data_IF_539242069267
#
_entry.id   IF_539242069267
#
_cell.length_a   1.000
_cell.length_b   1.000
_cell.length_c   1.000
_cell.angle_alpha   90.00
_cell.angle_beta   90.00
_cell.angle_gamma   90.00
#
_symmetry.space_group_name_H-M   'P 1'
#
loop_
_entity.id
_entity.type
_entity.pdbx_description
1 polymer ?
#
# COMPACT_ATOMS: atom_id res chain seq x y z
N UNK A 1 -22.56 -21.02 -24.65
CA UNK A 1 -22.25 -20.60 -23.57
C UNK A 1 -21.30 -19.15 -23.43
N UNK A 2 -21.58 -17.94 -22.72
CA UNK A 2 -20.70 -17.10 -22.79
C UNK A 2 -20.45 -17.17 -21.23
N UNK A 3 -19.17 -17.52 -21.22
CA UNK A 3 -18.69 -17.55 -20.02
C UNK A 3 -18.95 -16.12 -18.08
N UNK A 4 -19.16 -16.65 -17.27
CA UNK A 4 -20.00 -14.77 -17.03
C UNK A 4 -18.42 -14.24 -16.94
N UNK A 5 -18.87 -13.12 -16.92
CA UNK A 5 -17.55 -12.06 -17.17
C UNK A 5 -17.68 -12.05 -15.62
N UNK A 6 -16.16 -12.65 -14.98
CA UNK A 6 -15.60 -12.74 -13.30
C UNK A 6 -15.72 -11.24 -13.02
N UNK A 7 -16.53 -10.55 -12.19
CA UNK A 7 -16.37 -9.51 -11.51
C UNK A 7 -15.36 -9.35 -11.26
N UNK A 8 -14.65 -8.14 -11.29
CA UNK A 8 -13.06 -7.83 -10.67
C UNK A 8 -13.63 -6.73 -9.78
N UNK A 9 -12.87 -6.66 -9.06
CA UNK A 9 -12.74 -5.34 -7.72
C UNK A 9 -11.87 -4.37 -8.26
N UNK A 10 -12.46 -2.67 -7.48
CA UNK A 10 -11.52 -1.96 -7.72
C UNK A 10 -9.97 -1.92 -7.39
N UNK A 11 -9.96 -2.70 -6.01
CA UNK A 11 -8.50 -2.78 -6.19
C UNK A 11 -7.85 -3.52 -7.18
N UNK A 12 -8.21 -4.85 -7.77
CA UNK A 12 -7.66 -5.28 -8.61
C UNK A 12 -7.80 -5.01 -9.79
N UNK A 13 -8.33 -3.93 -9.94
CA UNK A 13 -8.18 -2.67 -11.31
C UNK A 13 -7.02 -1.88 -10.83
N UNK A 14 -6.90 -1.12 -10.29
CA UNK A 14 -5.92 -0.84 -9.67
C UNK A 14 -4.13 -1.51 -9.32
N UNK A 15 -4.42 -2.65 -8.98
CA UNK A 15 -3.02 -3.34 -8.74
C UNK A 15 -2.80 -3.30 -10.51
N UNK A 16 -3.65 -3.80 -11.30
CA UNK A 16 -3.28 -3.41 -12.71
C UNK A 16 -2.45 -2.93 -13.20
N UNK A 17 -3.05 -1.33 -12.91
CA UNK A 17 -2.20 0.01 -12.94
C UNK A 17 -0.89 0.22 -12.72
N UNK A 18 -0.68 -0.67 -11.87
CA UNK A 18 0.64 -0.66 -11.35
C UNK A 18 1.66 -1.78 -11.42
N UNK A 19 1.25 -2.54 -12.68
CA UNK A 19 1.33 -3.83 -13.16
C UNK A 19 1.66 -5.13 -12.82
N UNK A 20 1.04 -5.24 -11.39
CA UNK A 20 0.72 -6.14 -10.15
C UNK A 20 -0.06 -7.22 -10.66
N UNK A 21 0.32 -8.39 -11.33
CA UNK A 21 -0.76 -9.50 -12.04
C UNK A 21 0.98 -10.59 -11.71
N UNK A 22 0.26 -12.01 -11.71
CA UNK A 22 1.10 -12.79 -11.62
C UNK A 22 2.17 -12.83 -10.24
N UNK A 23 3.75 -13.01 -11.25
CA UNK A 23 4.78 -13.15 -10.44
C UNK A 23 5.18 -11.79 -9.60
N UNK A 24 4.64 -10.60 -10.34
CA UNK A 24 4.95 -9.01 -10.12
C UNK A 24 4.37 -9.13 -8.50
N UNK A 25 3.17 -10.01 -8.48
CA UNK A 25 2.95 -9.45 -6.71
C UNK A 25 4.20 -10.16 -5.96
N UNK A 26 5.28 -11.10 -6.43
CA UNK A 26 6.30 -11.51 -5.43
C UNK A 26 7.44 -10.45 -5.47
N UNK A 27 7.73 -10.04 -6.24
CA UNK A 27 8.42 -8.47 -6.24
C UNK A 27 7.89 -7.44 -5.40
N UNK A 28 6.84 -7.15 -5.60
CA UNK A 28 6.20 -6.29 -4.67
C UNK A 28 5.91 -6.80 -2.98
N UNK A 29 6.00 -8.16 -2.98
CA UNK A 29 6.29 -8.49 -1.61
C UNK A 29 7.62 -8.48 -0.57
N UNK A 30 8.03 -7.73 -1.66
CA UNK A 30 10.07 -7.62 -1.65
C UNK A 30 10.08 -6.65 0.19
N UNK A 31 10.74 -6.94 1.02
CA UNK A 31 10.29 -6.13 2.25
C UNK A 31 10.96 -4.78 2.02
N UNK A 32 12.47 -4.89 0.93
CA UNK A 32 12.99 -3.67 0.89
C UNK A 32 12.41 -2.16 -0.14
N UNK A 33 10.93 -3.58 -1.17
CA UNK A 33 10.44 -2.57 -1.82
C UNK A 33 9.39 -1.98 -0.75
N UNK A 34 9.20 -2.81 -0.17
CA UNK A 34 7.68 -1.91 1.00
C UNK A 34 8.38 -0.70 1.68
N UNK A 35 9.29 -1.00 2.27
CA UNK A 35 10.03 -0.21 3.15
C UNK A 35 10.32 1.68 2.55
N UNK A 36 10.59 1.30 1.00
CA UNK A 36 11.23 2.04 0.46
C UNK A 36 9.79 2.82 -0.20
N UNK A 37 8.39 1.98 -0.40
CA UNK A 37 7.27 2.69 -0.44
C UNK A 37 7.04 3.63 0.63
N UNK A 38 7.23 3.20 2.29
CA UNK A 38 6.80 4.03 3.15
C UNK A 38 7.73 5.47 3.15
N UNK A 39 9.14 5.33 2.93
CA UNK A 39 9.47 6.38 2.48
C UNK A 39 9.07 7.55 1.91
N UNK A 40 8.38 7.39 0.46
CA UNK A 40 8.18 7.97 -0.79
C UNK A 40 6.85 9.21 0.02
N UNK A 41 5.81 8.95 1.30
CA UNK A 41 5.12 10.12 1.87
C UNK A 41 6.03 11.38 2.57
N UNK A 42 6.87 10.58 3.71
CA UNK A 42 7.95 11.86 3.49
C UNK A 42 8.63 12.73 2.88
N UNK A 43 9.08 11.67 1.99
CA UNK A 43 9.78 12.43 0.31
C UNK A 43 8.90 13.44 0.02
N UNK A 44 7.53 13.24 -0.31
CA UNK A 44 6.64 13.88 -1.02
C UNK A 44 6.43 14.92 0.05
N UNK A 45 6.23 15.45 1.46
CA UNK A 45 5.84 16.09 2.63
C UNK A 45 7.03 16.95 2.19
N UNK A 46 8.98 16.25 2.38
CA UNK A 46 9.65 17.13 2.12
C UNK A 46 9.55 18.17 0.56
N UNK A 47 9.56 17.56 -0.05
CA UNK A 47 9.53 17.96 -1.79
C UNK A 47 8.45 18.84 -1.54
N UNK A 48 6.95 18.62 -1.05
CA UNK A 48 6.12 20.04 -1.21
C UNK A 48 6.78 21.47 -0.06
N UNK A 49 7.24 20.83 1.15
CA UNK A 49 7.65 21.59 2.03
C UNK A 49 8.89 22.93 1.68
N UNK A 50 9.70 21.82 0.68
CA UNK A 50 10.81 22.06 -0.14
C UNK A 50 10.26 23.93 -0.96
N UNK A 51 9.14 24.15 -1.45
CA UNK A 51 8.43 25.22 -2.34
C UNK A 51 8.92 26.63 -1.70
N UNK A 52 9.02 26.66 -0.11
CA UNK A 52 9.22 27.96 0.29
C UNK A 52 11.27 28.64 -0.15
N UNK A 53 11.83 27.16 -0.82
CA UNK A 53 13.22 27.04 -0.85
C UNK A 53 13.86 27.28 -2.66
N UNK A 54 12.75 26.77 -3.29
CA UNK A 54 13.11 26.07 -4.08
C UNK A 54 11.88 26.61 -5.35
N UNK A 55 11.01 27.29 -5.02
CA UNK A 55 9.47 27.40 -5.94
C UNK A 55 9.12 26.15 -6.53
N UNK A 56 8.78 26.43 -7.74
CA UNK A 56 7.99 25.62 -8.57
C UNK A 56 9.40 24.89 -9.25
N UNK A 57 10.42 24.52 -8.94
CA UNK A 57 11.71 23.66 -8.82
C UNK A 57 10.97 22.23 -7.82
N UNK A 58 10.41 22.86 -6.63
CA UNK A 58 10.10 21.91 -6.24
C UNK A 58 9.03 20.56 -6.58
N UNK A 59 8.43 21.06 -7.81
CA UNK A 59 8.04 19.91 -8.64
C UNK A 59 8.64 18.33 -9.25
N UNK A 60 9.88 19.15 -9.61
CA UNK A 60 10.84 17.42 -9.73
C UNK A 60 10.60 16.66 -8.81
N UNK A 61 11.12 16.72 -7.54
CA UNK A 61 10.97 15.96 -6.62
C UNK A 61 10.30 15.25 -6.38
N UNK A 62 8.84 15.97 -6.21
CA UNK A 62 7.46 15.44 -6.22
C UNK A 62 6.77 14.22 -7.18
N UNK A 63 7.20 15.01 -8.63
CA UNK A 63 7.28 14.14 -9.50
C UNK A 63 8.31 12.56 -10.14
N UNK A 64 9.05 12.84 -9.48
CA UNK A 64 10.10 11.97 -9.10
C UNK A 64 10.02 10.95 -8.00
N UNK A 65 8.93 11.53 -7.11
CA UNK A 65 8.88 10.46 -5.77
C UNK A 65 7.76 9.83 -6.74
N UNK A 66 6.37 10.34 -7.04
CA UNK A 66 5.29 9.84 -7.56
C UNK A 66 5.73 8.61 -8.51
N UNK A 67 6.12 9.31 -9.63
CA UNK A 67 7.20 8.21 -10.11
C UNK A 67 8.14 6.74 -9.89
N UNK A 68 8.76 6.94 -8.94
CA UNK A 68 8.95 6.37 -8.14
C UNK A 68 8.59 5.00 -7.51
N UNK A 69 7.50 5.66 -7.22
CA UNK A 69 6.60 4.76 -6.38
C UNK A 69 5.84 3.42 -7.35
N UNK A 70 5.38 4.55 -8.64
CA UNK A 70 4.95 3.45 -9.69
C UNK A 70 6.25 2.44 -10.12
N UNK A 71 7.14 2.72 -10.50
CA UNK A 71 8.27 1.91 -10.47
C UNK A 71 8.74 0.67 -10.02
N UNK A 72 8.42 1.30 -8.54
CA UNK A 72 9.26 0.56 -7.59
C UNK A 72 9.12 -1.02 -7.28
N UNK A 73 7.86 -1.28 -7.49
CA UNK A 73 7.66 -3.12 -7.57
C UNK A 73 8.51 -3.34 -8.69
N UNK A 74 8.89 -3.45 -9.67
CA UNK A 74 10.00 -3.69 -11.07
C UNK A 74 11.06 -3.74 -10.52
N UNK A 75 12.04 -2.72 -9.49
CA UNK A 75 12.96 -2.16 -9.21
C UNK A 75 13.73 -3.37 -8.26
N UNK A 76 12.61 -4.04 -7.82
CA UNK A 76 13.49 -5.11 -6.98
C UNK A 76 13.56 -6.77 -7.64
N UNK A 77 14.20 -7.42 -6.79
CA UNK A 77 14.55 -8.64 -7.39
C UNK A 77 13.04 -9.45 -6.67
N UNK A 78 12.61 -10.77 -7.03
CA UNK A 78 12.04 -12.04 -5.89
C UNK A 78 12.61 -11.71 -4.58
N UNK A 79 12.32 -12.05 -3.25
CA UNK A 79 12.55 -11.89 -2.23
C UNK A 79 13.49 -12.88 -1.87
N UNK A 80 14.78 -13.58 -1.16
CA UNK A 80 14.76 -14.87 -0.78
C UNK A 80 14.01 -15.38 0.37
N UNK A 81 13.42 -14.61 1.11
CA UNK A 81 12.34 -15.48 2.15
C UNK A 81 10.83 -14.36 1.86
N UNK A 82 10.25 -15.02 2.24
CA UNK A 82 8.73 -14.10 2.29
C UNK A 82 8.13 -14.19 3.91
N UNK A 83 8.91 -15.02 4.97
CA UNK A 83 8.60 -14.96 5.92
C UNK A 83 8.38 -14.25 6.91
N UNK A 84 8.21 -12.88 6.71
CA UNK A 84 8.58 -11.69 7.16
C UNK A 84 6.85 -10.52 6.98
N UNK A 85 6.78 -9.48 7.88
CA UNK A 85 5.82 -8.97 8.39
C UNK A 85 5.10 -8.17 6.81
N UNK A 86 5.86 -8.16 6.24
CA UNK A 86 5.99 -6.72 4.96
C UNK A 86 5.70 -8.06 4.04
N UNK A 87 6.18 -8.92 3.44
CA UNK A 87 5.77 -10.27 2.56
C UNK A 87 4.35 -10.01 2.66
N UNK A 88 3.97 -10.85 4.26
CA UNK A 88 2.64 -11.41 4.32
C UNK A 88 1.53 -9.94 3.98
N UNK A 89 1.82 -8.46 4.57
CA UNK A 89 1.19 -7.84 4.45
C UNK A 89 0.53 -7.88 3.29
N UNK A 90 1.54 -7.62 1.56
CA UNK A 90 1.34 -7.59 0.54
C UNK A 90 0.27 -8.80 -0.14
N UNK A 91 0.79 -10.05 0.65
CA UNK A 91 0.29 -11.36 0.14
C UNK A 91 -1.34 -10.93 0.14
N UNK A 92 -1.78 -10.43 1.46
CA UNK A 92 -3.17 -9.94 1.97
C UNK A 92 -4.01 -9.21 1.23
N UNK A 93 -3.07 -8.35 0.84
CA UNK A 93 -3.45 -7.02 -0.20
C UNK A 93 -3.71 -8.03 -1.54
N UNK A 94 -3.30 -8.77 -1.84
CA UNK A 94 -3.86 -9.64 -3.32
C UNK A 94 -4.95 -10.61 -2.85
N UNK A 95 -4.66 -11.25 -1.67
CA UNK A 95 -5.94 -11.55 -1.40
C UNK A 95 -7.59 -11.21 -1.30
N UNK A 96 -7.37 -9.63 -0.93
CA UNK A 96 -8.15 -8.82 -0.70
C UNK A 96 -8.68 -8.47 -2.10
N UNK A 97 -7.63 -8.09 -2.93
CA UNK A 97 -8.16 -7.47 -4.03
C UNK A 97 -8.62 -8.88 -5.63
N UNK A 98 -8.73 -10.07 -4.76
CA UNK A 98 -8.97 -11.11 -5.93
C UNK A 98 -10.08 -11.61 -4.66
N UNK A 99 -10.81 -10.79 -3.74
CA UNK A 99 -12.17 -12.12 -2.88
C UNK A 99 -13.17 -11.54 -3.50
N UNK A 100 -13.78 -11.67 -4.94
CA UNK A 100 -14.22 -11.61 -5.54
C UNK A 100 -14.14 -13.58 -6.43
N UNK A 101 -13.43 -13.76 -6.60
CA UNK A 101 -12.83 -14.92 -6.99
C UNK A 101 -13.03 -16.24 -5.54
N UNK A 102 -12.09 -15.85 -4.55
CA UNK A 102 -11.91 -16.73 -3.68
C UNK A 102 -12.68 -15.86 -2.08
N UNK A 103 -13.57 -15.96 -2.10
CA UNK A 103 -14.22 -15.44 -0.89
C UNK A 103 -13.35 -15.68 0.48
N UNK A 104 -13.82 -14.29 1.23
CA UNK A 104 -12.36 -13.59 2.32
C UNK A 104 -13.52 -14.00 3.44
N UNK A 105 -13.09 -14.35 4.61
CA UNK A 105 -13.97 -14.39 5.74
C UNK A 105 -14.82 -13.36 6.52
N UNK A 106 -15.52 -13.09 7.21
CA UNK A 106 -16.67 -12.40 7.44
C UNK A 106 -15.94 -11.27 8.51
N UNK A 107 -14.92 -11.84 9.46
CA UNK A 107 -14.43 -11.03 10.04
C UNK A 107 -13.10 -10.22 9.49
N UNK A 108 -13.07 -10.34 8.33
CA UNK A 108 -11.72 -9.21 7.45
C UNK A 108 -12.60 -8.61 6.24
N UNK A 109 -14.79 -7.97 6.86
CA UNK A 109 -15.18 -7.39 6.23
C UNK A 109 -14.84 -6.05 6.26
N UNK A 110 -14.98 -5.07 5.13
CA UNK A 110 -14.57 -3.93 4.79
C UNK A 110 -14.87 -2.62 6.19
N UNK A 111 -15.77 -2.88 6.91
CA UNK A 111 -15.98 -2.15 8.14
C UNK A 111 -14.03 -1.56 8.93
N UNK A 112 -13.45 -2.70 9.44
CA UNK A 112 -12.35 -2.28 9.37
C UNK A 112 -11.36 -1.39 8.47
N UNK A 113 -11.27 -1.87 7.20
CA UNK A 113 -10.42 -1.06 5.84
C UNK A 113 -11.12 0.21 6.16
N UNK A 114 -12.57 0.34 6.21
CA UNK A 114 -13.15 1.99 6.19
C UNK A 114 -12.64 2.64 7.28
N UNK A 115 -12.26 2.33 8.69
CA UNK A 115 -11.94 2.71 9.53
C UNK A 115 -10.62 3.23 9.10
N UNK A 116 -10.16 2.22 8.82
CA UNK A 116 -8.94 2.54 8.41
C UNK A 116 -8.57 4.10 7.37
N UNK A 117 -9.69 3.88 6.50
CA UNK A 117 -9.64 5.13 5.50
C UNK A 117 -9.95 6.10 5.44
N UNK A 118 -10.91 6.11 7.38
CA UNK A 118 -11.35 7.69 7.77
C UNK A 118 -10.18 8.11 8.46
N UNK A 119 -9.24 7.22 9.05
CA UNK A 119 -7.99 7.58 9.87
C UNK A 119 -6.86 8.52 9.04
N UNK A 120 -7.01 7.72 8.04
CA UNK A 120 -6.14 7.83 6.54
C UNK A 120 -6.40 9.30 6.26
N UNK A 121 -8.08 9.57 5.95
CA UNK A 121 -8.34 10.71 5.43
C UNK A 121 -8.00 11.95 6.26
N UNK A 122 -8.05 11.78 7.97
CA UNK A 122 -7.93 12.97 8.83
C UNK A 122 -6.10 13.30 8.86
N UNK A 123 -5.35 12.19 8.96
CA UNK A 123 -3.85 12.23 8.88
C UNK A 123 -3.43 12.94 7.65
N UNK A 124 -4.23 12.67 6.05
CA UNK A 124 -4.07 13.75 5.30
C UNK A 124 -4.58 14.95 5.07
N UNK A 125 -5.71 15.14 5.80
CA UNK A 125 -6.63 16.69 6.16
C UNK A 125 -5.22 17.34 7.00
N UNK A 126 -4.87 16.59 7.87
CA UNK A 126 -3.83 17.33 8.79
C UNK A 126 -2.53 18.10 8.18
N UNK A 127 -1.87 16.58 7.45
CA UNK A 127 -0.57 16.70 6.47
C UNK A 127 -1.16 17.58 5.37
N UNK A 128 -1.74 18.13 4.98
CA UNK A 128 -2.14 19.07 3.84
C UNK A 128 -2.59 20.61 4.46
N UNK A 129 -3.20 20.59 5.89
CA UNK A 129 -2.61 21.76 6.32
C UNK A 129 -1.59 22.32 6.76
N UNK A 130 -0.71 21.76 7.34
CA UNK A 130 0.73 21.60 7.85
C UNK A 130 1.11 21.86 6.78
N UNK A 131 0.98 21.41 5.45
CA UNK A 131 2.16 21.89 4.32
C UNK A 131 1.32 23.03 4.05
N UNK A 132 0.30 23.40 3.65
CA UNK A 132 -0.23 24.57 3.00
C UNK A 132 0.12 25.64 4.24
N UNK A 133 0.26 26.02 5.44
CA UNK A 133 0.61 26.75 6.45
C UNK A 133 1.99 26.76 6.76
N UNK A 134 2.97 25.98 6.60
CA UNK A 134 3.81 25.65 7.42
C UNK A 134 4.04 25.47 8.35
N UNK A 135 3.31 24.79 9.40
CA UNK A 135 3.42 24.10 10.57
C UNK A 135 3.89 22.96 10.32
N UNK A 136 4.97 22.90 11.50
CA UNK A 136 5.47 21.65 11.29
C UNK A 136 5.14 20.96 12.21
N UNK A 137 4.76 20.86 13.10
CA UNK A 137 3.57 19.93 14.08
C UNK A 137 2.64 19.45 13.77
N UNK A 138 1.42 20.32 12.54
CA UNK A 138 0.67 19.53 12.16
C UNK A 138 1.07 18.88 10.85
N UNK A 139 2.36 19.00 10.16
CA UNK A 139 2.92 18.26 9.26
C UNK A 139 3.38 17.21 9.21
N UNK A 140 3.90 17.20 10.67
CA UNK A 140 4.50 15.61 11.50
C UNK A 140 3.42 14.89 11.82
N UNK A 141 2.32 15.55 12.43
CA UNK A 141 1.02 14.73 12.86
C UNK A 141 0.78 14.00 11.99
N UNK A 142 0.53 14.78 10.31
CA UNK A 142 -0.20 14.62 9.90
C UNK A 142 0.52 13.08 8.86
N UNK A 143 2.18 13.37 9.25
CA UNK A 143 2.81 12.00 8.48
C UNK A 143 2.28 10.82 9.47
N UNK A 144 2.82 11.03 11.08
CA UNK A 144 2.85 9.95 11.98
C UNK A 144 1.30 9.17 11.54
N UNK A 145 0.31 10.17 11.58
CA UNK A 145 -1.14 9.20 11.57
C UNK A 145 -1.49 8.66 10.26
N UNK A 146 -0.74 8.85 9.00
CA UNK A 146 -0.72 8.05 7.75
C UNK A 146 -0.50 7.15 8.11
N UNK A 147 1.47 7.29 8.15
CA UNK A 147 1.83 6.10 8.21
C UNK A 147 1.83 5.15 9.36
N UNK A 148 1.40 5.53 10.27
CA UNK A 148 0.68 4.34 11.38
C UNK A 148 -0.57 4.15 10.97
N UNK A 149 -1.83 4.54 10.40
CA UNK A 149 -3.09 4.33 9.47
C UNK A 149 -2.04 2.70 8.43
N UNK A 150 -1.40 3.30 7.77
CA UNK A 150 -0.76 2.63 6.76
C UNK A 150 -0.23 1.12 7.34
N UNK A 151 0.66 1.13 8.58
CA UNK A 151 1.09 -0.05 9.16
C UNK A 151 -0.38 -0.91 9.10
N UNK A 152 -1.29 -0.60 10.10
CA UNK A 152 -2.18 -0.63 10.61
C UNK A 152 -2.91 -1.44 9.43
N UNK A 153 -3.35 -0.87 8.48
CA UNK A 153 -3.84 -1.45 7.39
C UNK A 153 -2.81 -2.74 6.35
N UNK A 154 -2.00 -2.65 6.52
CA UNK A 154 -1.00 -3.59 6.27
C UNK A 154 -1.00 -4.99 7.14
N UNK A 155 -0.99 -4.46 8.62
CA UNK A 155 -1.44 -5.68 9.65
C UNK A 155 -2.72 -6.52 9.79
N UNK A 156 -3.90 -5.83 8.99
CA UNK A 156 -4.98 -6.42 9.14
C UNK A 156 -4.19 -7.33 7.59
N UNK A 157 -3.89 -7.01 6.82
CA UNK A 157 -3.92 -7.89 5.35
C UNK A 157 -3.14 -8.99 6.11
N UNK A 158 -2.13 -8.75 7.03
CA UNK A 158 -1.04 -9.89 7.45
C UNK A 158 -2.09 -11.24 7.78
N UNK A 159 -2.74 -10.63 9.04
CA UNK A 159 -4.07 -11.28 9.42
C UNK A 159 -5.09 -12.18 8.67
N UNK A 160 -5.27 -11.28 7.40
CA UNK A 160 -5.95 -11.69 6.34
C UNK A 160 -5.01 -13.41 5.75
N UNK A 161 -4.32 -12.83 5.15
CA UNK A 161 -2.88 -14.09 4.96
C UNK A 161 -2.81 -15.21 5.14
N UNK A 162 -2.48 -14.80 6.99
CA UNK A 162 -2.63 -16.15 7.35
C UNK A 162 -3.49 -17.03 7.63
N UNK A 163 -4.90 -16.44 7.88
CA UNK A 163 -6.12 -17.19 8.01
C UNK A 163 -6.44 -17.71 6.66
N UNK A 164 -6.41 -17.23 5.49
CA UNK A 164 -6.38 -18.14 4.23
C UNK A 164 -5.27 -19.32 3.87
N UNK A 165 -4.19 -18.43 3.85
CA UNK A 165 -2.92 -19.92 4.12
C UNK A 165 -3.66 -21.12 4.88
N UNK A 166 -4.18 -20.91 6.05
CA UNK A 166 -4.77 -22.22 6.97
C UNK A 166 -5.69 -22.78 6.13
N UNK A 167 -6.55 -22.12 5.54
CA UNK A 167 -7.82 -22.73 4.98
C UNK A 167 -7.15 -22.85 3.73
N UNK A 168 -6.26 -22.84 2.64
CA UNK A 168 -6.08 -22.70 0.91
C UNK A 168 -4.88 -22.91 0.82
N UNK A 169 -4.32 -24.59 0.88
CA UNK A 169 -3.11 -24.53 0.29
C UNK A 169 -2.04 -24.17 -0.73
N UNK A 170 -3.07 -23.29 -1.58
CA UNK A 170 -2.20 -23.00 -2.59
C UNK A 170 -1.66 -21.34 -2.49
N UNK A 171 -2.50 -20.68 -1.26
CA UNK A 171 -1.60 -19.48 -0.60
C UNK A 171 -0.61 -19.85 0.84
N UNK A 172 -0.14 -21.01 0.57
CA UNK A 172 0.77 -21.68 1.71
C UNK A 172 2.05 -21.63 1.09
N UNK A 173 1.85 -21.62 -0.17
CA UNK A 173 3.20 -21.81 -1.52
C UNK A 173 3.71 -20.53 -1.45
N UNK A 174 3.07 -19.21 -1.21
CA UNK A 174 3.85 -17.73 -1.35
C UNK A 174 4.24 -17.37 -0.11
N UNK A 175 4.36 -18.31 1.35
CA UNK A 175 5.23 -18.04 1.90
C UNK A 175 6.22 -19.51 2.34
N UNK A 176 7.89 -18.34 1.97
CA UNK A 176 8.94 -19.56 2.15
C UNK A 176 10.09 -18.78 2.28
#
# INVERSE_FOLDING_TARGET
MSTPAVKVTSEQRVAKVFGLTGDNWTRHANPVSVATRFAVLPLLALSIWSRDWIGWWSLVPIVLSLVFMMINPLLFAKPRSTRNWASRGVFGERVWSERLRVPVPEQFNARVLNVTYAIQLIGAAALTYGLVRYDLIVTLTGLVILQTAKAWYIDRQVLLFEDMKARHPEYAKWEY
#
